data_IF_346092729530
#
_entry.id   IF_346092729530
#
_cell.length_a   1.000
_cell.length_b   1.000
_cell.length_c   1.000
_cell.angle_alpha   90.00
_cell.angle_beta   90.00
_cell.angle_gamma   90.00
#
_symmetry.space_group_name_H-M   'P 1'
#
loop_
_entity.id
_entity.type
_entity.pdbx_description
1 polymer ?
#
# COMPACT_ATOMS: atom_id res chain seq x y z
N UNK A 1 -0.60 14.07 1.13
CA UNK A 1 -1.98 13.27 0.82
C UNK A 1 -2.41 13.83 -0.49
N UNK A 2 -3.27 15.17 -0.32
CA UNK A 2 -4.46 15.89 -1.23
C UNK A 2 -4.13 15.79 -2.27
N UNK A 3 -2.24 16.03 -2.75
CA UNK A 3 -1.99 16.54 -4.29
C UNK A 3 -1.98 14.80 -4.41
N UNK A 4 -1.19 13.70 -3.83
CA UNK A 4 -1.52 12.46 -4.78
C UNK A 4 -2.93 12.00 -4.89
N UNK A 5 -4.24 12.80 -3.73
CA UNK A 5 -5.40 11.92 -3.84
C UNK A 5 -6.05 12.69 -5.67
N UNK A 6 -5.35 14.22 -5.64
CA UNK A 6 -6.51 14.48 -7.28
C UNK A 6 -5.73 14.24 -8.12
N UNK A 7 -4.16 13.33 -8.25
CA UNK A 7 -3.72 12.76 -9.43
C UNK A 7 -4.24 11.41 -9.60
N UNK A 8 -4.74 10.62 -8.48
CA UNK A 8 -5.48 9.29 -8.57
C UNK A 8 -6.97 9.74 -9.06
N UNK A 9 -7.28 10.79 -8.87
CA UNK A 9 -8.84 11.25 -9.55
C UNK A 9 -8.28 11.58 -10.83
N UNK A 10 -7.84 12.46 -11.19
CA UNK A 10 -7.42 12.63 -12.66
C UNK A 10 -7.38 11.84 -13.66
N UNK A 11 -6.59 10.20 -13.08
CA UNK A 11 -6.40 8.92 -13.78
C UNK A 11 -7.44 8.56 -14.11
N UNK A 12 -8.41 8.59 -12.80
CA UNK A 12 -10.08 7.77 -12.91
C UNK A 12 -10.71 8.22 -13.91
N UNK A 13 -10.17 9.70 -13.92
CA UNK A 13 -11.80 10.70 -14.84
C UNK A 13 -10.61 10.27 -16.34
N UNK A 14 -9.46 10.42 -16.44
CA UNK A 14 -9.08 9.90 -17.68
C UNK A 14 -9.60 8.80 -18.11
N UNK A 15 -9.61 7.73 -17.32
CA UNK A 15 -9.90 6.11 -17.88
C UNK A 15 -11.08 6.16 -18.21
N UNK A 16 -12.24 6.66 -17.38
CA UNK A 16 -13.59 6.85 -17.69
C UNK A 16 -13.80 7.42 -18.74
N UNK A 17 -12.97 8.63 -19.04
CA UNK A 17 -13.36 9.70 -20.43
C UNK A 17 -13.50 8.69 -21.60
N UNK A 18 -11.56 8.07 -21.50
CA UNK A 18 -11.14 7.26 -22.92
C UNK A 18 -12.75 5.96 -22.67
N UNK A 19 -13.17 5.39 -21.98
CA UNK A 19 -14.50 4.25 -22.04
C UNK A 19 -15.70 5.48 -22.63
N UNK A 20 -15.81 6.29 -22.43
CA UNK A 20 -17.02 6.89 -22.90
C UNK A 20 -16.53 7.61 -24.35
N UNK A 21 -15.48 7.77 -24.47
CA UNK A 21 -14.42 8.22 -26.07
C UNK A 21 -15.27 6.95 -26.84
N UNK A 22 -15.61 5.74 -26.55
CA UNK A 22 -15.94 4.77 -27.21
C UNK A 22 -16.84 4.93 -28.27
N UNK A 23 -17.63 5.87 -27.46
CA UNK A 23 -19.48 5.54 -28.16
C UNK A 23 -19.28 7.45 -28.29
N UNK A 24 -18.67 8.00 -27.40
CA UNK A 24 -18.54 9.80 -28.28
C UNK A 24 -17.02 10.22 -27.89
N UNK A 25 -17.07 10.70 -29.22
CA UNK A 25 -15.73 11.31 -29.31
C UNK A 25 -15.11 12.15 -28.79
N UNK A 26 -16.32 13.40 -28.08
CA UNK A 26 -16.16 14.69 -27.13
C UNK A 26 -15.22 14.12 -26.17
N UNK A 27 -15.41 13.12 -25.96
CA UNK A 27 -14.98 12.49 -24.32
C UNK A 27 -13.45 12.68 -24.91
N UNK A 28 -12.79 12.32 -26.12
CA UNK A 28 -11.13 12.30 -26.31
C UNK A 28 -10.17 13.57 -25.35
N UNK A 29 -11.32 14.89 -25.83
CA UNK A 29 -10.99 16.22 -25.51
C UNK A 29 -10.36 16.29 -23.84
N UNK A 30 -11.52 15.53 -23.59
CA UNK A 30 -11.77 15.34 -21.83
C UNK A 30 -10.54 14.41 -21.34
N UNK A 31 -10.65 13.40 -21.75
CA UNK A 31 -9.38 12.62 -21.53
C UNK A 31 -8.14 13.12 -21.74
N UNK A 32 -8.09 14.02 -22.80
CA UNK A 32 -6.76 14.41 -22.90
C UNK A 32 -6.64 15.87 -22.24
N UNK A 33 -7.91 16.25 -21.32
CA UNK A 33 -7.57 17.28 -20.64
C UNK A 33 -7.14 16.47 -19.30
N UNK A 34 -7.59 15.62 -18.92
CA UNK A 34 -7.23 14.94 -17.10
C UNK A 34 -5.89 14.41 -17.87
N UNK A 35 -5.45 13.99 -18.65
CA UNK A 35 -3.58 13.19 -18.93
C UNK A 35 -3.18 14.42 -18.81
N UNK A 36 -3.58 15.94 -19.07
CA UNK A 36 -2.74 17.38 -18.70
C UNK A 36 -2.87 17.93 -17.32
N UNK A 37 -3.93 17.77 -17.10
CA UNK A 37 -3.92 17.94 -15.15
C UNK A 37 -3.21 17.21 -14.58
N UNK A 38 -2.96 15.88 -15.13
CA UNK A 38 -2.40 14.68 -13.84
C UNK A 38 -1.03 14.88 -14.53
N UNK A 39 -0.72 15.50 -15.54
CA UNK A 39 0.73 15.96 -15.37
C UNK A 39 0.84 16.77 -14.72
N UNK A 40 0.63 18.10 -14.74
CA UNK A 40 0.82 19.12 -13.74
C UNK A 40 0.62 19.12 -12.70
N UNK A 41 -0.06 18.59 -12.00
CA UNK A 41 -0.32 17.92 -10.44
C UNK A 41 1.12 17.61 -9.82
N UNK A 42 1.94 16.23 -11.32
CA UNK A 42 2.64 15.61 -11.12
C UNK A 42 4.10 16.14 -11.12
N UNK A 43 4.12 17.75 -12.25
CA UNK A 43 5.17 18.31 -11.90
C UNK A 43 5.15 19.24 -11.16
N UNK A 44 3.61 19.41 -9.83
CA UNK A 44 4.17 20.53 -9.06
C UNK A 44 4.68 19.47 -7.63
N UNK A 45 4.12 18.17 -8.04
CA UNK A 45 5.00 17.88 -6.63
C UNK A 45 6.33 17.43 -6.65
N UNK A 46 7.03 17.90 -8.12
CA UNK A 46 8.53 18.03 -8.13
C UNK A 46 8.68 18.71 -8.73
N UNK A 47 10.00 19.61 -7.82
CA UNK A 47 10.67 20.24 -7.87
C UNK A 47 10.90 21.45 -8.98
N UNK A 48 10.90 22.81 -9.41
CA UNK A 48 10.84 24.22 -9.88
C UNK A 48 12.72 24.37 -9.32
N UNK A 49 13.27 24.92 -10.09
CA UNK A 49 14.61 25.49 -10.18
C UNK A 49 14.46 26.60 -10.12
N UNK A 50 14.66 27.13 -9.35
CA UNK A 50 15.25 28.49 -8.65
C UNK A 50 13.80 29.12 -7.74
N UNK A 51 12.86 28.15 -7.07
CA UNK A 51 12.01 28.61 -6.23
C UNK A 51 12.12 28.25 -5.08
N UNK A 52 11.26 28.95 -3.83
CA UNK A 52 11.88 28.92 -2.42
C UNK A 52 10.92 27.63 -2.23
N UNK A 53 10.29 26.83 -3.15
CA UNK A 53 9.31 26.03 -2.91
C UNK A 53 10.09 24.57 -2.50
N UNK A 54 9.59 23.60 -1.25
CA UNK A 54 10.37 22.90 -1.16
C UNK A 54 9.49 21.44 -1.71
N UNK A 55 10.36 20.33 -2.41
CA UNK A 55 9.48 19.41 -3.11
C UNK A 55 9.17 18.14 -2.26
N UNK A 56 7.71 17.22 -2.68
CA UNK A 56 7.51 16.44 -1.18
C UNK A 56 8.40 15.26 -1.57
N UNK A 57 8.70 15.18 -2.70
CA UNK A 57 9.84 14.04 -2.93
C UNK A 57 11.26 14.32 -2.06
N UNK A 58 11.65 13.88 -1.00
CA UNK A 58 13.06 13.51 -0.63
C UNK A 58 13.86 12.45 -1.32
N UNK A 59 15.07 12.82 -2.26
CA UNK A 59 16.12 12.29 -2.86
C UNK A 59 17.09 11.13 -1.85
N UNK A 60 17.45 11.89 -0.92
CA UNK A 60 18.04 10.99 0.05
C UNK A 60 17.85 10.50 0.66
N UNK A 61 16.10 10.64 1.47
CA UNK A 61 15.24 9.40 2.20
C UNK A 61 14.74 8.22 1.47
N UNK A 62 14.19 9.29 -0.12
CA UNK A 62 13.66 7.97 -0.87
C UNK A 62 12.04 7.72 -1.16
N UNK A 63 11.63 8.48 -0.12
CA UNK A 63 10.29 8.62 0.57
C UNK A 63 10.04 10.22 -0.19
N UNK A 64 8.13 10.05 0.04
CA UNK A 64 7.14 11.39 -0.14
C UNK A 64 7.09 11.48 1.46
N UNK A 65 7.03 12.83 1.43
CA UNK A 65 6.78 13.84 2.62
C UNK A 65 5.93 14.92 2.52
N UNK A 66 5.26 15.11 3.65
CA UNK A 66 4.25 16.48 3.98
C UNK A 66 5.39 17.57 3.70
N UNK A 67 5.36 18.62 3.22
CA UNK A 67 6.26 20.23 3.60
C UNK A 67 5.05 21.09 4.57
N UNK A 68 5.49 21.25 5.21
CA UNK A 68 5.08 23.29 6.38
C UNK A 68 6.19 24.15 5.50
N UNK A 69 5.15 25.45 5.17
CA UNK A 69 5.55 26.65 5.05
C UNK A 69 4.94 27.90 5.92
N UNK A 70 5.89 27.83 7.05
CA UNK A 70 5.88 29.58 7.81
C UNK A 70 6.33 31.07 7.25
N UNK A 71 5.65 32.21 7.06
CA UNK A 71 6.84 33.15 6.67
C UNK A 71 6.99 32.99 5.64
N UNK A 72 7.63 34.01 4.88
CA UNK A 72 8.36 34.33 3.51
C UNK A 72 9.45 33.40 3.08
N UNK A 73 9.96 32.86 4.24
CA UNK A 73 11.16 31.91 4.23
C UNK A 73 11.44 31.09 4.59
N UNK A 74 10.09 30.36 5.52
CA UNK A 74 10.48 28.78 6.39
C UNK A 74 9.78 28.18 5.52
N UNK A 75 10.57 26.76 5.21
CA UNK A 75 9.70 26.11 4.75
C UNK A 75 10.62 24.60 5.14
N UNK A 76 9.76 23.63 5.21
CA UNK A 76 10.38 22.48 6.53
C UNK A 76 9.57 21.12 5.64
N UNK A 77 9.92 20.28 5.10
CA UNK A 77 9.85 18.83 4.73
C UNK A 77 9.57 18.12 6.38
N UNK A 78 8.46 17.99 6.08
CA UNK A 78 8.15 16.54 7.60
C UNK A 78 8.84 15.03 7.08
N UNK A 79 9.22 14.76 7.11
CA UNK A 79 10.00 13.41 6.43
C UNK A 79 9.44 12.24 7.81
N UNK A 80 7.80 12.34 7.86
CA UNK A 80 7.21 11.14 8.50
C UNK A 80 6.92 10.17 7.47
N UNK A 81 7.37 8.96 7.60
CA UNK A 81 7.20 8.10 6.38
C UNK A 81 5.39 7.17 6.99
N UNK A 82 4.63 7.86 6.32
CA UNK A 82 3.52 7.41 6.64
C UNK A 82 2.62 6.68 5.55
N UNK A 83 1.69 6.32 5.68
CA UNK A 83 1.08 5.79 4.34
C UNK A 83 0.66 6.66 3.66
N UNK A 84 0.81 8.38 4.13
CA UNK A 84 0.45 9.76 3.31
C UNK A 84 1.22 9.45 2.40
N UNK A 85 2.90 8.89 2.58
CA UNK A 85 3.86 8.89 2.01
C UNK A 85 3.69 7.94 0.68
N UNK A 86 2.78 7.24 1.02
CA UNK A 86 2.66 6.14 -0.22
C UNK A 86 1.25 6.35 -0.72
N UNK A 87 0.82 7.10 -0.41
CA UNK A 87 -0.67 7.40 -1.19
C UNK A 87 -0.34 8.03 -2.39
N UNK A 88 1.30 8.96 -2.90
CA UNK A 88 1.52 8.75 -4.15
C UNK A 88 1.24 7.35 -5.28
N UNK A 89 1.80 6.19 -4.33
CA UNK A 89 1.24 4.89 -5.56
C UNK A 89 0.00 4.74 -5.89
N UNK A 90 -0.62 4.90 -5.58
CA UNK A 90 -2.24 5.22 -5.69
C UNK A 90 -2.49 5.37 -7.30
N UNK A 91 -2.21 6.45 -7.93
CA UNK A 91 -2.20 7.25 -8.52
C UNK A 91 -1.14 6.22 -10.46
N UNK A 92 -1.74 5.22 -10.35
CA UNK A 92 -1.36 4.35 -11.48
C UNK A 92 -2.42 4.27 -12.32
N UNK A 93 -2.57 4.28 -13.47
CA UNK A 93 -2.94 3.91 -14.77
C UNK A 93 -1.98 3.61 -16.44
N UNK A 94 -2.64 2.36 -16.36
CA UNK A 94 -1.72 1.62 -17.23
C UNK A 94 -2.36 1.45 -18.65
N UNK A 95 -1.89 2.17 -19.79
CA UNK A 95 -2.56 2.23 -21.00
C UNK A 95 -2.31 1.40 -22.00
N UNK A 96 -3.06 0.50 -22.80
CA UNK A 96 -2.85 -0.22 -23.50
C UNK A 96 -2.63 0.38 -25.21
N UNK A 97 -1.49 -0.22 -25.75
CA UNK A 97 -1.67 0.42 -27.11
C UNK A 97 -2.54 0.19 -27.83
N UNK A 98 -3.52 -0.47 -28.12
CA UNK A 98 -5.16 -1.00 -28.59
C UNK A 98 -5.83 0.74 -28.38
N UNK A 99 -5.63 0.63 -26.96
CA UNK A 99 -6.56 2.07 -26.36
C UNK A 99 -6.31 3.08 -26.86
N UNK A 100 -4.78 3.45 -27.06
CA UNK A 100 -3.72 4.49 -27.95
C UNK A 100 -4.08 4.17 -29.15
N UNK A 101 -4.26 3.66 -29.83
CA UNK A 101 -4.54 3.70 -31.35
C UNK A 101 -5.91 3.54 -31.63
N UNK A 102 -6.88 3.38 -30.63
CA UNK A 102 -8.10 3.51 -31.05
C UNK A 102 -8.66 4.91 -30.68
N UNK A 103 -7.63 5.76 -30.20
CA UNK A 103 -8.15 7.73 -30.00
C UNK A 103 -7.32 8.06 -30.47
N UNK A 104 -7.35 8.62 -31.97
CA UNK A 104 -6.28 9.87 -32.66
C UNK A 104 -5.88 11.16 -32.17
N UNK A 105 -6.89 11.23 -31.17
CA UNK A 105 -6.90 12.86 -31.36
C UNK A 105 -6.22 12.72 -29.90
N UNK A 106 -6.85 12.03 -29.09
CA UNK A 106 -5.89 11.77 -27.37
C UNK A 106 -4.44 11.05 -27.89
N UNK A 107 -4.21 10.91 -28.83
CA UNK A 107 -2.81 9.74 -28.83
C UNK A 107 -2.15 11.04 -29.13
N UNK A 108 -2.82 11.98 -30.00
CA UNK A 108 -1.93 13.21 -30.89
C UNK A 108 -1.43 14.11 -29.79
N UNK A 109 -2.15 14.16 -28.59
CA UNK A 109 -2.34 15.62 -27.57
C UNK A 109 -1.03 14.73 -26.88
N UNK A 110 -1.25 13.64 -26.41
CA UNK A 110 0.03 12.82 -25.68
C UNK A 110 1.35 12.82 -25.76
N UNK A 111 1.14 12.36 -27.16
CA UNK A 111 2.30 12.37 -28.03
C UNK A 111 2.93 13.66 -28.15
N UNK A 112 2.32 14.91 -28.85
CA UNK A 112 2.74 16.24 -28.08
C UNK A 112 3.19 16.62 -27.16
N UNK A 113 2.59 16.09 -26.24
CA UNK A 113 3.35 16.77 -24.59
C UNK A 113 4.64 15.99 -24.74
N UNK A 114 4.55 14.57 -25.15
CA UNK A 114 5.91 13.89 -24.35
C UNK A 114 6.71 15.17 -25.07
N UNK A 115 6.71 14.85 -26.27
CA UNK A 115 7.61 15.53 -26.99
C UNK A 115 8.27 17.00 -27.41
N UNK A 116 7.11 17.87 -26.97
CA UNK A 116 7.26 19.45 -25.94
C UNK A 116 7.44 19.88 -25.06
N UNK A 117 7.63 19.08 -23.94
CA UNK A 117 7.53 19.10 -22.38
C UNK A 117 8.58 18.36 -21.98
N UNK A 118 9.54 18.31 -22.35
CA UNK A 118 10.93 16.58 -22.35
C UNK A 118 10.79 16.81 -20.95
N UNK A 119 11.20 18.22 -20.32
CA UNK A 119 11.79 18.35 -18.63
C UNK A 119 10.63 17.63 -18.18
N UNK A 120 9.39 18.05 -18.08
CA UNK A 120 8.25 17.78 -17.40
C UNK A 120 7.98 15.91 -17.53
N UNK A 121 8.59 15.45 -18.64
CA UNK A 121 8.31 14.07 -19.07
C UNK A 121 9.51 13.27 -18.86
N UNK A 122 10.19 13.83 -18.54
CA UNK A 122 11.47 13.27 -17.81
C UNK A 122 11.50 13.07 -16.02
N UNK A 123 11.30 13.92 -15.98
CA UNK A 123 10.84 13.68 -14.09
C UNK A 123 9.60 13.26 -13.23
N UNK A 124 8.94 13.10 -14.06
CA UNK A 124 7.26 12.53 -13.62
C UNK A 124 7.22 11.58 -14.29
N UNK A 125 7.56 11.28 -15.72
CA UNK A 125 7.11 10.11 -16.61
C UNK A 125 8.81 9.32 -17.12
N UNK A 126 8.64 8.63 -16.30
CA UNK A 126 9.86 7.73 -16.51
C UNK A 126 9.54 6.49 -18.03
N UNK A 127 8.18 6.47 -17.79
CA UNK A 127 7.90 5.20 -18.83
C UNK A 127 6.93 5.45 -19.97
N UNK A 128 6.64 7.05 -20.30
CA UNK A 128 6.26 6.93 -21.31
C UNK A 128 6.80 7.00 -22.62
N UNK A 129 8.23 7.34 -22.92
CA UNK A 129 9.27 6.78 -23.91
C UNK A 129 9.64 5.18 -23.58
N UNK A 130 9.64 4.56 -22.62
CA UNK A 130 10.05 3.35 -22.45
C UNK A 130 8.66 2.65 -22.79
N UNK A 131 8.83 1.35 -23.38
CA UNK A 131 7.27 0.75 -23.52
C UNK A 131 7.70 -0.51 -22.45
N UNK A 132 6.54 -0.51 -22.01
CA UNK A 132 6.04 -1.69 -21.39
C UNK A 132 5.94 -3.55 -21.38
N UNK A 133 5.64 -3.91 -21.03
CA UNK A 133 5.39 -5.27 -21.35
C UNK A 133 4.00 -5.33 -22.32
N UNK A 134 4.04 -5.55 -23.74
CA UNK A 134 3.25 -5.20 -24.70
C UNK A 134 3.66 -3.87 -24.93
N UNK A 135 4.46 -3.20 -25.41
CA UNK A 135 4.09 -1.96 -25.90
C UNK A 135 3.19 -0.95 -24.67
N UNK A 136 2.89 -1.43 -24.04
CA UNK A 136 2.21 -0.18 -22.50
C UNK A 136 2.52 0.31 -22.60
N UNK A 137 1.76 1.78 -21.99
CA UNK A 137 2.57 2.79 -21.05
C UNK A 137 1.62 2.70 -19.93
N UNK A 138 2.73 3.28 -19.08
CA UNK A 138 2.64 3.99 -17.63
C UNK A 138 2.30 5.48 -17.06
N UNK A 139 1.49 5.83 -16.40
CA UNK A 139 0.71 6.98 -15.73
C UNK A 139 0.70 6.92 -14.57
N UNK A 140 2.01 7.64 -13.89
CA UNK A 140 2.30 7.00 -12.42
C UNK A 140 3.14 8.36 -12.28
N UNK A 141 2.68 8.95 -10.45
CA UNK A 141 3.37 9.71 -9.93
C UNK A 141 4.79 9.17 -9.51
N UNK A 142 5.12 7.98 -9.39
CA UNK A 142 6.45 7.63 -9.23
C UNK A 142 7.20 6.75 -10.36
N UNK A 143 7.83 7.26 -11.04
CA UNK A 143 9.05 6.29 -11.73
C UNK A 143 9.35 5.19 -11.14
N UNK A 144 10.26 4.38 -12.39
CA UNK A 144 10.98 2.81 -11.70
C UNK A 144 11.45 3.60 -10.74
N UNK A 145 12.53 4.14 -10.43
CA UNK A 145 13.33 4.44 -9.33
C UNK A 145 12.94 4.85 -8.38
N UNK A 146 11.88 5.30 -8.27
CA UNK A 146 11.17 6.00 -7.22
C UNK A 146 10.37 4.97 -6.78
N UNK A 147 9.55 4.25 -7.45
CA UNK A 147 8.87 3.03 -7.49
C UNK A 147 9.77 1.90 -6.27
N UNK A 148 10.98 1.43 -7.23
CA UNK A 148 11.78 0.76 -6.36
C UNK A 148 12.20 1.16 -5.03
N UNK A 149 12.73 2.64 -4.73
CA UNK A 149 13.10 3.31 -3.35
C UNK A 149 11.77 3.29 -2.45
N UNK A 150 10.54 3.50 -2.86
CA UNK A 150 9.38 3.10 -1.91
C UNK A 150 9.16 1.40 -1.62
N UNK A 151 8.76 0.99 -2.43
CA UNK A 151 8.69 -0.43 -2.48
C UNK A 151 10.02 -1.24 -1.02
N UNK A 152 11.20 -1.09 -1.48
CA UNK A 152 12.43 -1.01 -0.23
C UNK A 152 12.16 -0.85 1.07
N UNK A 153 10.82 0.18 1.05
CA UNK A 153 10.58 0.80 2.26
C UNK A 153 9.71 0.36 2.62
N UNK A 154 8.24 0.74 1.85
CA UNK A 154 6.66 -0.92 1.94
C UNK A 154 6.76 -1.89 2.32
N UNK A 155 7.91 -2.32 1.56
CA UNK A 155 7.50 -4.37 1.88
C UNK A 155 8.88 -4.52 3.10
N UNK A 156 9.27 -3.63 3.19
CA UNK A 156 10.24 -3.88 4.47
C UNK A 156 9.73 -4.35 6.16
N UNK A 157 10.14 -5.48 6.38
CA UNK A 157 9.60 -5.28 7.81
C UNK A 157 9.81 -4.37 8.98
N UNK A 158 10.90 -3.75 9.06
CA UNK A 158 11.55 -2.86 9.58
C UNK A 158 11.39 -1.90 9.18
N UNK A 159 10.26 -1.46 8.57
CA UNK A 159 9.03 -0.38 7.70
C UNK A 159 8.08 -0.60 7.70
N UNK A 160 7.32 -0.90 6.56
CA UNK A 160 6.05 -0.69 6.02
C UNK A 160 5.02 -2.00 6.42
N UNK A 161 6.05 -3.55 6.24
CA UNK A 161 5.59 -4.35 6.21
C UNK A 161 5.70 -5.40 7.51
N UNK A 162 3.84 -5.75 7.64
CA UNK A 162 4.00 -6.63 8.90
C UNK A 162 2.90 -7.64 8.26
N UNK A 163 2.93 -8.68 9.55
CA UNK A 163 2.49 -9.73 9.34
C UNK A 163 1.13 -9.97 8.98
N UNK A 164 0.67 -8.66 9.44
CA UNK A 164 -0.59 -8.90 9.04
C UNK A 164 -1.41 -7.60 7.71
N UNK A 165 -0.35 -7.21 7.05
CA UNK A 165 -0.57 -5.95 6.34
C UNK A 165 0.48 -4.86 5.87
N UNK A 166 0.26 -3.84 5.31
CA UNK A 166 1.00 -2.56 5.07
C UNK A 166 0.52 -1.60 6.62
N UNK A 167 1.42 -1.02 7.68
CA UNK A 167 0.99 -0.64 8.73
C UNK A 167 1.32 1.07 8.23
N UNK A 168 0.21 1.92 8.91
CA UNK A 168 -0.20 3.71 8.45
C UNK A 168 1.13 4.14 8.96
N UNK A 169 2.09 3.79 8.86
CA UNK A 169 3.39 4.50 9.65
C UNK A 169 4.25 3.09 9.76
N UNK A 170 5.65 3.75 9.29
CA UNK A 170 6.56 3.26 8.80
C UNK A 170 7.32 3.03 10.00
N UNK A 171 7.23 1.48 10.21
CA UNK A 171 8.06 1.11 11.68
C UNK A 171 9.56 1.69 12.16
N UNK A 172 9.95 2.52 10.99
CA UNK A 172 11.22 3.49 11.45
C UNK A 172 11.07 4.51 12.42
N UNK A 173 9.64 4.90 12.06
CA UNK A 173 9.39 6.12 12.88
C UNK A 173 9.62 5.44 14.47
N UNK A 174 9.37 4.33 15.04
CA UNK A 174 9.77 4.00 16.39
C UNK A 174 10.86 3.90 16.70
N UNK A 175 11.73 4.12 16.12
CA UNK A 175 13.30 3.96 16.04
C UNK A 175 13.72 5.75 15.92
N UNK A 176 13.19 6.25 15.33
CA UNK A 176 13.66 7.64 14.46
C UNK A 176 11.76 8.80 14.82
N UNK A 177 11.62 8.81 15.40
CA UNK A 177 10.54 9.72 15.80
C UNK A 177 11.06 11.23 15.54
N UNK A 178 10.45 11.99 14.99
CA UNK A 178 10.47 13.31 14.32
C UNK A 178 10.28 14.10 15.22
N UNK A 179 11.59 14.51 16.14
CA UNK A 179 12.08 15.69 16.64
C UNK A 179 13.50 15.76 16.98
N UNK A 180 14.53 16.18 16.34
CA UNK A 180 16.34 16.01 17.06
C UNK A 180 16.79 14.56 17.99
N UNK A 181 17.41 14.04 17.20
CA UNK A 181 18.60 13.13 17.69
C UNK A 181 18.46 11.71 17.94
N UNK A 182 18.68 11.03 16.53
CA UNK A 182 19.80 10.17 16.31
C UNK A 182 20.10 8.80 17.81
N UNK A 183 19.83 8.64 19.13
CA UNK A 183 20.16 7.39 19.72
C UNK A 183 19.50 6.57 20.01
N UNK A 184 18.21 6.05 19.58
CA UNK A 184 17.42 4.74 20.06
C UNK A 184 17.27 3.42 19.83
N UNK A 185 18.42 2.88 18.91
CA UNK A 185 18.07 1.70 18.16
C UNK A 185 19.32 0.95 19.01
N UNK A 186 20.14 1.13 19.85
CA UNK A 186 20.42 0.09 20.57
C UNK A 186 19.54 -0.26 22.24
N UNK A 187 18.64 0.39 21.95
CA UNK A 187 17.55 0.44 23.06
C UNK A 187 16.13 -0.41 22.58
N UNK A 188 15.89 -0.26 21.24
CA UNK A 188 15.01 -1.00 21.21
C UNK A 188 14.88 -2.47 20.73
N UNK A 189 16.17 -3.01 20.75
CA UNK A 189 16.61 -4.72 20.74
C UNK A 189 17.16 -5.29 22.02
N UNK A 190 16.72 -4.66 23.18
CA UNK A 190 16.48 -4.83 24.32
C UNK A 190 15.35 -5.36 25.15
N UNK A 191 14.94 -6.50 25.28
CA UNK A 191 14.23 -7.15 26.10
C UNK A 191 13.75 -6.70 27.16
N UNK A 192 14.53 -5.70 28.00
CA UNK A 192 14.21 -4.51 29.01
C UNK A 192 13.68 -2.96 28.97
N UNK A 193 13.70 -3.40 27.47
CA UNK A 193 13.35 -1.86 27.30
C UNK A 193 11.96 -2.24 25.93
N UNK A 194 12.22 -2.30 24.77
CA UNK A 194 10.85 -2.24 23.88
C UNK A 194 10.97 -3.51 23.11
N UNK A 195 11.57 -4.60 23.58
CA UNK A 195 11.57 -6.02 22.75
C UNK A 195 10.69 -6.81 23.66
N UNK A 196 9.73 -7.53 23.03
CA UNK A 196 8.72 -7.95 23.81
C UNK A 196 8.23 -9.23 22.76
N UNK A 197 7.45 -10.23 23.49
CA UNK A 197 7.19 -11.61 22.71
C UNK A 197 5.89 -11.72 21.42
N UNK A 198 5.18 -10.82 21.60
CA UNK A 198 4.30 -9.70 20.69
C UNK A 198 4.66 -8.81 19.53
N UNK A 199 5.77 -8.63 19.54
CA UNK A 199 6.55 -7.58 18.62
C UNK A 199 7.02 -6.29 19.75
N UNK A 200 7.43 -5.66 19.33
CA UNK A 200 8.72 -4.43 19.85
C UNK A 200 7.11 -3.67 20.19
N UNK A 201 7.59 -3.11 21.79
CA UNK A 201 6.24 -2.21 22.42
C UNK A 201 6.20 -0.98 21.43
N UNK A 202 4.95 -0.20 21.66
CA UNK A 202 4.69 1.10 21.13
C UNK A 202 5.88 2.31 21.60
N UNK A 203 6.32 2.25 22.85
CA UNK A 203 7.36 3.15 23.44
C UNK A 203 8.49 2.03 24.49
N UNK A 204 9.35 2.12 24.80
CA UNK A 204 10.36 1.41 25.61
C UNK A 204 9.34 0.74 26.97
N UNK A 205 9.47 -0.28 27.17
CA UNK A 205 9.46 -0.29 28.49
C UNK A 205 10.17 0.50 30.15
N UNK A 206 10.97 0.98 29.71
CA UNK A 206 11.74 2.31 30.37
C UNK A 206 10.83 3.28 30.27
N UNK A 207 9.75 3.79 29.69
CA UNK A 207 8.86 4.78 29.77
C UNK A 207 7.93 4.92 30.45
N UNK A 208 7.51 3.19 31.01
CA UNK A 208 6.62 2.96 31.76
C UNK A 208 6.78 3.81 33.34
N UNK A 209 8.10 4.49 34.09
CA UNK A 209 8.55 5.44 34.60
C UNK A 209 8.79 7.27 34.72
N UNK A 210 9.30 6.73 33.07
CA UNK A 210 9.97 8.12 32.06
C UNK A 210 9.37 9.03 31.09
N UNK A 211 8.30 9.66 30.89
CA UNK A 211 7.19 10.30 29.66
C UNK A 211 8.35 11.38 29.50
N UNK A 212 7.81 12.01 28.23
CA UNK A 212 8.29 13.61 27.50
C UNK A 212 7.25 14.17 26.41
N UNK A 213 7.11 15.39 26.68
CA UNK A 213 6.50 16.46 25.50
C UNK A 213 7.38 17.47 25.14
N UNK A 214 6.89 18.51 24.17
CA UNK A 214 7.04 19.56 24.20
C UNK A 214 5.99 20.58 23.36
N UNK A 215 6.70 21.70 23.58
CA UNK A 215 5.92 22.80 23.98
C UNK A 215 5.92 23.86 22.63
N UNK A 216 5.16 24.47 22.13
CA UNK A 216 4.79 25.38 20.97
C UNK A 216 3.56 26.18 21.34
N UNK A 217 4.35 27.65 21.99
CA UNK A 217 3.29 28.41 22.18
C UNK A 217 2.85 28.28 23.73
N UNK A 218 3.43 27.77 24.42
CA UNK A 218 2.85 27.43 25.45
C UNK A 218 2.07 26.05 25.66
N UNK A 219 2.27 25.00 24.78
CA UNK A 219 1.05 24.16 24.50
C UNK A 219 1.80 22.70 24.14
N UNK A 220 1.86 21.57 24.75
CA UNK A 220 2.64 20.58 24.27
C UNK A 220 1.87 19.87 23.15
N UNK A 221 2.85 19.44 22.08
CA UNK A 221 2.19 18.85 21.12
C UNK A 221 3.31 17.41 20.89
N UNK A 222 2.10 16.22 20.47
CA UNK A 222 2.90 15.02 20.53
C UNK A 222 2.64 13.97 19.44
N UNK A 223 3.06 13.22 19.24
CA UNK A 223 2.75 11.95 17.96
C UNK A 223 3.39 10.53 18.67
N UNK A 224 2.30 10.14 19.36
CA UNK A 224 2.51 8.53 19.79
C UNK A 224 2.06 7.19 18.98
N UNK A 225 3.24 5.95 18.85
CA UNK A 225 2.49 4.95 18.83
C UNK A 225 1.41 4.82 19.20
N UNK A 226 -0.01 3.92 19.06
CA UNK A 226 -0.44 3.43 19.73
C UNK A 226 -1.39 2.40 19.06
N UNK A 227 -0.96 1.03 19.22
CA UNK A 227 -1.25 -0.32 18.04
C UNK A 227 -2.57 -0.61 18.16
N UNK A 228 -3.26 0.05 19.49
CA UNK A 228 -4.48 -0.16 19.62
C UNK A 228 -5.61 1.24 19.65
N UNK A 229 -6.49 1.71 20.41
CA UNK A 229 -6.81 2.73 20.16
C UNK A 229 -6.34 3.65 20.78
N UNK A 230 -6.91 5.05 20.13
CA UNK A 230 -6.16 6.08 20.23
C UNK A 230 -6.10 6.88 22.15
N UNK A 231 -4.91 7.56 22.57
CA UNK A 231 -5.18 7.97 23.66
C UNK A 231 -5.32 9.26 23.82
N UNK A 232 -6.17 9.68 22.93
CA UNK A 232 -6.04 11.21 22.69
C UNK A 232 -7.16 11.43 22.60
N UNK A 233 -8.17 12.32 22.69
CA UNK A 233 -9.81 13.08 22.92
C UNK A 233 -9.25 13.41 21.33
N UNK A 234 -8.36 13.76 20.51
CA UNK A 234 -8.95 14.32 19.44
C UNK A 234 -9.43 13.03 18.37
N UNK A 235 -10.58 13.72 17.36
CA UNK A 235 -11.12 13.00 16.51
C UNK A 235 -11.71 11.39 16.97
N UNK A 236 -12.42 12.12 17.81
CA UNK A 236 -13.50 11.01 18.89
C UNK A 236 -12.88 9.79 19.55
N UNK A 237 -11.92 10.22 20.28
CA UNK A 237 -11.43 9.37 21.16
C UNK A 237 -10.69 8.01 21.22
N UNK A 238 -11.33 7.02 20.47
CA UNK A 238 -11.05 5.59 20.24
C UNK A 238 -10.23 5.76 18.56
N UNK A 239 -10.39 6.10 17.82
CA UNK A 239 -9.89 5.74 16.53
C UNK A 239 -8.64 5.89 16.03
N UNK A 240 -8.00 5.49 15.90
CA UNK A 240 -6.56 5.79 15.57
C UNK A 240 -5.88 5.25 14.20
N UNK A 241 -4.92 5.81 13.66
CA UNK A 241 -3.98 5.67 12.52
C UNK A 241 -2.54 5.32 12.79
N UNK A 242 -2.08 5.73 13.95
CA UNK A 242 -1.08 5.82 14.74
C UNK A 242 -0.61 4.58 15.16
N UNK A 243 -0.87 3.21 14.24
CA UNK A 243 -0.64 1.88 14.31
C UNK A 243 -1.34 1.12 14.11
N UNK A 244 -2.54 0.88 13.91
CA UNK A 244 -3.68 -0.03 13.87
C UNK A 244 -3.57 -0.52 12.35
N UNK A 245 -3.97 -1.47 12.17
CA UNK A 245 -4.03 -2.24 10.77
C UNK A 245 -5.65 -1.71 9.81
N UNK A 246 -5.56 -0.95 8.69
CA UNK A 246 -7.08 -0.75 8.12
C UNK A 246 -6.98 -1.51 6.77
N UNK A 247 -8.10 -1.88 6.41
CA UNK A 247 -8.61 -2.90 5.69
C UNK A 247 -8.84 -1.95 4.30
N UNK A 248 -9.44 -0.97 4.18
CA UNK A 248 -8.93 0.24 3.18
C UNK A 248 -8.10 0.47 2.49
N UNK A 249 -7.42 1.03 3.29
CA UNK A 249 -5.92 1.44 2.79
C UNK A 249 -5.06 0.31 2.00
N UNK A 250 -4.85 -1.21 2.37
CA UNK A 250 -4.46 -2.19 2.44
C UNK A 250 -5.03 -2.60 0.82
N UNK A 251 -6.37 -2.34 0.90
CA UNK A 251 -7.06 -2.58 -0.37
C UNK A 251 -6.50 -2.18 -1.62
N UNK A 252 -6.24 -1.04 -1.40
CA UNK A 252 -5.75 0.33 -2.69
C UNK A 252 -4.02 -0.52 -2.65
N UNK A 253 -3.48 -0.57 -2.14
CA UNK A 253 -1.75 -0.90 -1.94
C UNK A 253 -2.07 -2.61 -2.73
N UNK A 254 -2.46 -2.81 -2.30
CA UNK A 254 -3.01 -4.61 -3.47
C UNK A 254 -3.22 -4.29 -4.76
N UNK A 255 -4.26 -3.04 -5.19
CA UNK A 255 -4.27 -3.51 -6.25
C UNK A 255 -3.41 -2.13 -6.75
N UNK A 256 -2.67 -0.97 -6.49
CA UNK A 256 -1.41 -0.80 -6.99
C UNK A 256 -0.48 -1.30 -7.75
N UNK A 257 0.05 -2.20 -6.55
CA UNK A 257 1.18 -3.67 -6.20
C UNK A 257 0.76 -4.28 -7.53
N UNK A 258 -0.83 -4.98 -7.78
CA UNK A 258 -0.84 -5.19 -9.13
C UNK A 258 -0.60 -4.70 -10.72
N UNK A 259 -0.97 -3.37 -10.66
CA UNK A 259 -1.07 -2.38 -11.84
C UNK A 259 0.35 -2.03 -11.99
N UNK A 260 1.55 -2.04 -11.55
CA UNK A 260 2.98 -2.02 -11.56
C UNK A 260 3.00 -3.40 -11.48
N UNK A 261 2.72 -4.64 -11.67
CA UNK A 261 2.87 -6.22 -11.79
C UNK A 261 2.62 -5.85 -13.28
N UNK A 262 1.53 -5.50 -13.60
CA UNK A 262 0.99 -5.29 -15.09
C UNK A 262 1.79 -5.26 -16.02
N UNK A 263 2.50 -3.99 -15.60
CA UNK A 263 3.32 -2.84 -16.43
C UNK A 263 5.10 -3.71 -16.10
N UNK A 264 5.68 -3.87 -15.08
CA UNK A 264 6.71 -4.43 -15.69
C UNK A 264 7.15 -6.13 -15.49
N UNK A 265 6.16 -6.87 -14.76
CA UNK A 265 5.48 -8.33 -14.99
C UNK A 265 6.51 -8.61 -13.87
N UNK A 266 7.89 -9.96 -14.20
CA UNK A 266 8.06 -10.83 -13.53
C UNK A 266 9.21 -9.98 -12.93
N UNK A 267 9.94 -9.40 -13.92
CA UNK A 267 11.32 -8.87 -14.30
C UNK A 267 11.90 -7.78 -12.89
N UNK A 268 10.65 -7.26 -12.25
CA UNK A 268 10.79 -6.39 -11.43
C UNK A 268 10.87 -7.36 -10.30
N UNK A 269 11.40 -7.78 -9.04
CA UNK A 269 11.73 -8.50 -7.88
C UNK A 269 12.01 -7.39 -6.64
N UNK A 270 11.51 -7.59 -5.74
CA UNK A 270 11.75 -7.23 -4.46
C UNK A 270 11.84 -8.01 -3.31
N UNK A 271 12.77 -7.57 -2.18
CA UNK A 271 12.79 -8.41 -0.85
C UNK A 271 11.31 -8.30 -0.06
N UNK A 272 10.42 -9.73 -0.08
CA UNK A 272 9.33 -10.06 0.78
C UNK A 272 9.52 -11.25 1.11
N UNK A 273 9.34 -10.99 2.88
CA UNK A 273 10.03 -9.63 3.65
C UNK A 273 11.07 -9.10 3.54
N UNK A 274 11.48 -7.48 3.72
CA UNK A 274 12.66 -7.30 3.42
C UNK A 274 13.78 -7.75 4.78
N UNK A 275 14.80 -7.91 4.56
CA UNK A 275 15.93 -8.61 5.33
C UNK A 275 15.73 -10.38 5.29
N UNK A 276 14.67 -11.03 4.69
CA UNK A 276 14.58 -12.21 4.25
C UNK A 276 15.44 -12.88 4.01
N UNK A 277 15.98 -12.83 2.70
CA UNK A 277 16.47 -12.92 1.84
C UNK A 277 15.64 -13.94 0.48
N UNK A 278 13.81 -13.44 0.64
CA UNK A 278 13.58 -13.68 -0.03
C UNK A 278 12.79 -12.89 -1.33
N UNK A 279 12.96 -12.75 -2.87
CA UNK A 279 12.85 -11.99 -3.48
C UNK A 279 11.52 -12.46 -4.30
N UNK A 280 10.78 -11.93 -4.62
CA UNK A 280 9.42 -11.90 -5.36
C UNK A 280 8.56 -10.89 -6.24
N UNK A 281 8.13 -11.11 -7.44
CA UNK A 281 7.59 -10.20 -7.97
C UNK A 281 6.29 -9.42 -7.54
N UNK A 282 5.55 -8.36 -7.96
CA UNK A 282 4.54 -7.69 -7.14
C UNK A 282 3.51 -8.13 -7.68
N UNK A 283 3.55 -9.27 -8.00
CA UNK A 283 1.88 -10.26 -7.71
C UNK A 283 1.99 -10.80 -6.56
N UNK A 284 3.03 -11.28 -6.52
CA UNK A 284 3.23 -12.16 -4.97
C UNK A 284 3.39 -11.73 -3.85
N UNK A 285 4.03 -10.67 -4.15
CA UNK A 285 4.15 -8.79 -3.22
C UNK A 285 2.63 -8.94 -2.54
N UNK A 286 1.59 -8.53 -3.76
CA UNK A 286 0.37 -8.54 -3.24
C UNK A 286 -0.49 -9.73 -2.08
N UNK A 287 -0.16 -10.93 -3.11
CA UNK A 287 -0.65 -11.82 -2.33
C UNK A 287 -0.49 -11.89 -1.24
N UNK A 288 0.52 -12.37 -0.49
CA UNK A 288 1.68 -12.23 0.75
C UNK A 288 0.49 -10.81 1.83
N UNK A 289 0.52 -9.49 1.45
CA UNK A 289 -0.29 -8.86 1.86
C UNK A 289 -1.60 -9.49 1.89
N UNK A 290 -2.38 -9.65 1.23
CA UNK A 290 -3.71 -10.05 1.50
C UNK A 290 -3.63 -11.57 2.17
N UNK A 291 -2.74 -12.60 2.57
CA UNK A 291 -2.76 -13.64 2.94
C UNK A 291 -2.77 -13.55 4.39
N UNK A 292 -2.18 -11.89 4.52
CA UNK A 292 -1.63 -11.42 6.32
C UNK A 292 -2.93 -10.78 6.49
N UNK A 293 -3.63 -10.43 5.56
CA UNK A 293 -5.18 -9.88 5.99
C UNK A 293 -6.33 -10.91 6.22
N UNK A 294 -6.17 -12.24 5.37
CA UNK A 294 -7.18 -13.03 5.52
C UNK A 294 -7.14 -13.95 6.91
N UNK A 295 -5.61 -13.92 7.63
CA UNK A 295 -5.27 -14.75 8.53
C UNK A 295 -5.89 -14.07 10.49
N UNK A 296 -6.14 -13.09 9.94
CA UNK A 296 -6.75 -11.84 10.85
C UNK A 296 -8.27 -12.86 11.35
N UNK A 297 -8.99 -13.31 10.08
CA UNK A 297 -10.19 -13.83 10.47
C UNK A 297 -10.04 -15.31 10.28
N UNK A 298 -8.78 -15.91 9.85
CA UNK A 298 -8.40 -17.96 9.53
C UNK A 298 -8.24 -18.26 11.30
N UNK A 299 -8.37 -19.20 11.38
CA UNK A 299 -8.37 -19.94 12.35
C UNK A 299 -7.07 -20.54 12.41
N UNK A 300 -6.62 -20.69 13.57
CA UNK A 300 -4.77 -21.41 13.43
C UNK A 300 -5.35 -22.31 13.82
N UNK A 301 -4.19 -23.00 14.33
CA UNK A 301 -3.84 -24.85 14.89
C UNK A 301 -4.84 -25.00 16.38
N UNK A 302 -4.80 -24.21 16.80
CA UNK A 302 -5.56 -24.35 18.15
C UNK A 302 -6.82 -23.79 17.98
N UNK A 303 -7.61 -23.60 16.77
CA UNK A 303 -8.80 -22.99 16.88
C UNK A 303 -9.12 -21.63 16.73
N UNK A 304 -7.99 -20.77 17.08
CA UNK A 304 -8.63 -19.50 17.30
C UNK A 304 -8.11 -18.37 16.73
N UNK A 305 -8.42 -17.16 16.40
CA UNK A 305 -8.75 -16.02 15.50
C UNK A 305 -8.24 -14.86 16.45
N UNK A 306 -7.31 -13.79 15.25
CA UNK A 306 -6.70 -13.13 15.89
C UNK A 306 -7.71 -11.97 16.24
N UNK A 307 -9.08 -11.80 15.18
CA UNK A 307 -9.47 -11.01 15.42
C UNK A 307 -10.58 -10.92 16.90
N UNK A 308 -10.62 -12.02 17.29
CA UNK A 308 -11.66 -12.57 18.57
C UNK A 308 -10.45 -11.99 19.92
N UNK A 309 -9.03 -11.60 19.76
CA UNK A 309 -8.71 -11.15 21.06
C UNK A 309 -8.27 -12.09 22.18
N UNK A 310 -8.21 -13.67 21.78
CA UNK A 310 -8.59 -14.56 22.99
C UNK A 310 -9.65 -14.67 23.71
N UNK A 311 -10.56 -13.94 23.20
CA UNK A 311 -12.02 -14.60 24.05
C UNK A 311 -11.98 -16.01 23.63
N UNK A 312 -12.41 -16.75 24.65
CA UNK A 312 -12.67 -17.95 24.77
C UNK A 312 -13.55 -18.52 24.58
N UNK A 313 -14.94 -17.68 24.46
CA UNK A 313 -16.39 -18.04 23.83
C UNK A 313 -16.55 -17.77 22.18
N UNK A 314 -15.83 -16.37 21.80
CA UNK A 314 -15.25 -16.24 20.51
C UNK A 314 -14.57 -17.08 19.87
N UNK A 315 -13.82 -17.85 20.13
CA UNK A 315 -12.88 -18.92 19.84
C UNK A 315 -13.58 -20.48 19.97
N UNK A 316 -14.00 -20.94 21.00
CA UNK A 316 -14.10 -22.49 21.41
C UNK A 316 -15.72 -22.28 21.30
N UNK A 317 -16.89 -22.10 22.42
CA UNK A 317 -17.62 -22.09 22.26
C UNK A 317 -18.93 -22.57 20.84
N UNK A 318 -19.36 -23.45 20.63
CA UNK A 318 -19.92 -24.23 19.85
C UNK A 318 -21.04 -23.07 19.29
N UNK A 319 -21.45 -22.27 20.19
CA UNK A 319 -22.39 -21.44 19.64
C UNK A 319 -22.12 -19.95 19.11
N UNK A 320 -20.95 -19.70 19.50
CA UNK A 320 -20.00 -18.48 18.92
C UNK A 320 -18.96 -18.59 18.52
N UNK A 321 -18.00 -19.50 18.36
CA UNK A 321 -16.85 -19.42 17.29
C UNK A 321 -17.23 -19.54 15.82
N UNK A 322 -18.12 -19.77 15.20
CA UNK A 322 -18.58 -19.17 14.27
C UNK A 322 -18.73 -18.01 13.63
N UNK A 323 -18.87 -17.17 14.87
CA UNK A 323 -19.68 -15.48 14.81
C UNK A 323 -18.46 -14.98 14.78
N UNK A 324 -17.84 -14.72 13.19
CA UNK A 324 -16.89 -13.77 13.02
C UNK A 324 -17.43 -12.06 13.01
N UNK A 325 -16.99 -11.16 14.05
CA UNK A 325 -16.92 -9.96 13.74
C UNK A 325 -16.37 -8.83 12.92
N UNK A 326 -16.57 -8.01 12.64
CA UNK A 326 -16.42 -6.99 12.00
C UNK A 326 -15.66 -5.94 12.29
N UNK A 327 -14.57 -5.58 12.46
CA UNK A 327 -13.83 -4.69 13.64
C UNK A 327 -13.49 -3.09 12.54
N UNK A 328 -13.85 -1.88 12.80
CA UNK A 328 -13.13 -0.58 12.19
C UNK A 328 -11.94 -0.75 11.53
N UNK A 329 -10.94 -1.33 12.73
CA UNK A 329 -9.10 -1.43 12.36
C UNK A 329 -8.81 -2.55 13.40
N UNK A 330 -7.71 -2.90 13.06
CA UNK A 330 -7.15 -4.27 13.90
C UNK A 330 -5.82 -4.03 15.02
N UNK A 331 -5.91 -4.51 15.58
CA UNK A 331 -4.48 -4.09 16.57
C UNK A 331 -3.33 -4.25 15.68
N UNK A 332 -2.37 -3.61 15.89
CA UNK A 332 -1.00 -3.55 14.80
C UNK A 332 -0.18 -4.83 15.35
N UNK A 333 -0.31 -5.56 16.23
CA UNK A 333 0.50 -6.38 17.12
C UNK A 333 0.11 -7.54 16.80
N UNK A 334 -1.31 -8.01 17.51
CA UNK A 334 -1.95 -9.04 17.58
C UNK A 334 -3.02 -9.21 16.78
N UNK A 335 -3.47 -8.57 15.92
CA UNK A 335 -4.58 -8.51 15.09
C UNK A 335 -5.65 -8.32 15.50
N UNK A 336 -6.08 -8.11 16.76
CA UNK A 336 -7.34 -8.16 17.77
C UNK A 336 -8.07 -7.17 17.04
N UNK A 337 -9.92 -7.30 16.97
CA UNK A 337 -10.52 -6.03 16.25
C UNK A 337 -10.69 -4.98 17.66
N UNK A 338 -10.99 -3.87 16.59
CA UNK A 338 -10.90 -2.56 17.51
C UNK A 338 -11.97 -1.84 17.32
N UNK A 339 -12.16 -0.98 17.98
CA UNK A 339 -13.37 0.29 16.89
C UNK A 339 -15.13 -0.33 17.30
N UNK A 340 -15.74 -0.09 16.02
CA UNK A 340 -16.94 -0.81 15.85
C UNK A 340 -16.35 -2.07 15.77
N UNK A 341 -17.57 -2.76 16.11
CA UNK A 341 -17.55 -4.13 15.79
C UNK A 341 -18.42 -4.92 14.96
N UNK A 342 -19.21 -4.02 13.65
CA UNK A 342 -19.65 -4.62 12.96
C UNK A 342 -20.28 -3.88 11.48
N UNK A 343 -18.43 -3.26 11.52
CA UNK A 343 -18.31 -2.58 10.22
C UNK A 343 -17.89 -3.33 9.01
N UNK A 344 -19.25 -3.64 8.39
CA UNK A 344 -19.13 -4.53 7.03
C UNK A 344 -19.00 -3.56 6.09
N UNK A 345 -18.38 -1.83 6.10
CA UNK A 345 -17.64 -1.55 5.33
C UNK A 345 -16.58 -1.75 4.57
N UNK A 346 -15.86 -1.02 4.97
CA UNK A 346 -14.37 -1.29 4.38
C UNK A 346 -13.96 -2.76 4.81
N UNK A 347 -14.11 -3.17 5.98
CA UNK A 347 -13.44 -4.61 6.81
C UNK A 347 -13.77 -5.57 5.66
N UNK A 348 -15.46 -5.42 4.93
CA UNK A 348 -16.28 -6.18 4.14
C UNK A 348 -14.78 -6.73 2.67
N UNK A 349 -13.44 -5.37 2.71
CA UNK A 349 -12.69 -5.95 1.32
C UNK A 349 -12.41 -7.29 2.12
N UNK A 350 -12.17 -8.00 2.69
CA UNK A 350 -11.80 -9.30 2.84
C UNK A 350 -12.28 -10.09 2.35
N UNK A 351 -13.22 -9.85 1.98
CA UNK A 351 -14.01 -11.13 0.64
C UNK A 351 -13.36 -11.02 -0.51
N UNK A 352 -12.97 -10.10 -0.65
CA UNK A 352 -12.18 -9.98 -1.83
C UNK A 352 -10.72 -10.73 -1.72
N UNK A 353 -10.24 -10.18 -1.16
CA UNK A 353 -8.89 -10.76 -0.95
C UNK A 353 -8.76 -12.08 -0.80
N UNK A 354 -9.90 -13.06 0.10
CA UNK A 354 -10.41 -14.30 -0.07
C UNK A 354 -10.09 -14.52 -1.45
N UNK A 355 -11.06 -14.21 -2.61
CA UNK A 355 -12.55 -14.11 -3.63
C UNK A 355 -10.68 -14.71 -4.63
N UNK A 356 -9.79 -13.71 -4.34
CA UNK A 356 -8.49 -13.06 -5.20
C UNK A 356 -7.48 -14.24 -4.50
N UNK A 357 -6.92 -14.28 -3.50
CA UNK A 357 -5.79 -14.85 -2.80
C UNK A 357 -6.25 -16.31 -2.18
N UNK A 358 -7.34 -16.15 -1.73
CA UNK A 358 -7.47 -17.66 -0.55
C UNK A 358 -7.31 -18.72 -0.79
N UNK A 359 -6.95 -19.27 -2.16
CA UNK A 359 -7.21 -20.36 -2.76
C UNK A 359 -5.67 -20.76 -2.40
N UNK A 360 -4.44 -20.12 -2.35
CA UNK A 360 -2.98 -19.98 -2.11
C UNK A 360 -2.94 -19.54 -0.69
N UNK A 361 -3.68 -19.10 -0.04
CA UNK A 361 -3.71 -18.85 1.20
C UNK A 361 -3.25 -19.84 2.38
N UNK A 362 -2.22 -19.71 2.37
CA UNK A 362 -1.67 -20.55 3.99
C UNK A 362 -1.90 -20.56 5.26
N UNK A 363 -2.21 -21.62 6.24
CA UNK A 363 -2.86 -21.42 7.82
C UNK A 363 -2.53 -20.55 8.45
N UNK A 364 -2.73 -19.95 9.54
CA UNK A 364 -2.60 -18.67 9.96
C UNK A 364 -1.46 -19.62 10.95
N UNK A 365 -0.08 -18.93 10.70
CA UNK A 365 0.79 -19.47 12.18
C UNK A 365 1.42 -21.16 11.65
N UNK A 366 1.79 -21.06 10.59
CA UNK A 366 2.37 -21.95 10.29
C UNK A 366 3.35 -21.58 9.98
N UNK A 367 4.49 -22.31 10.04
CA UNK A 367 5.99 -21.94 10.10
C UNK A 367 6.17 -21.77 8.55
N UNK A 368 7.39 -21.27 8.15
CA UNK A 368 7.58 -20.36 6.86
C UNK A 368 8.92 -21.53 6.13
N UNK A 369 9.00 -22.36 5.34
CA UNK A 369 9.95 -22.91 5.25
C UNK A 369 10.53 -21.69 4.26
N UNK A 370 12.09 -21.73 4.87
CA UNK A 370 12.84 -20.69 4.21
C UNK A 370 12.57 -21.36 2.65
N UNK A 371 12.58 -19.93 1.60
CA UNK A 371 12.60 -21.09 0.46
C UNK A 371 14.20 -21.48 -0.32
N UNK A 372 15.46 -20.78 0.53
CA UNK A 372 16.81 -20.98 0.43
C UNK A 372 16.84 -22.91 0.93
N UNK A 373 15.68 -22.82 1.65
CA UNK A 373 16.44 -24.15 2.64
C UNK A 373 15.47 -25.33 1.75
N UNK A 374 14.38 -24.83 0.95
CA UNK A 374 13.55 -25.86 0.28
C UNK A 374 13.91 -26.44 -1.32
N UNK A 375 15.11 -25.11 -1.66
CA UNK A 375 16.07 -25.56 -2.93
C UNK A 375 16.69 -26.89 -2.67
N UNK A 376 17.15 -26.78 -1.57
CA UNK A 376 18.17 -27.90 -1.43
C UNK A 376 17.40 -29.21 -1.57
N UNK A 377 15.84 -29.38 -1.03
CA UNK A 377 15.37 -30.43 -0.89
C UNK A 377 14.80 -31.09 -1.81
N UNK A 378 14.61 -29.74 -2.84
CA UNK A 378 13.86 -30.24 -4.23
C UNK A 378 14.45 -30.08 -5.31
N UNK A 379 15.79 -30.04 -5.40
CA UNK A 379 16.92 -29.90 -6.39
C UNK A 379 17.37 -31.37 -7.33
N UNK A 380 16.68 -32.20 -6.26
CA UNK A 380 16.48 -34.24 -7.07
C UNK A 380 15.54 -33.93 -7.77
N UNK A 381 15.77 -33.74 -9.05
CA UNK A 381 15.29 -34.36 -10.38
C UNK A 381 13.64 -35.07 -10.34
N UNK A 382 12.86 -33.95 -10.33
CA UNK A 382 11.37 -33.84 -11.35
C UNK A 382 11.14 -33.42 -12.64
N UNK A 383 12.27 -34.10 -13.82
CA UNK A 383 11.44 -34.00 -14.90
C UNK A 383 10.44 -33.95 -15.57
N UNK A 384 9.65 -33.88 -14.68
CA UNK A 384 7.75 -33.87 -15.23
C UNK A 384 7.45 -32.80 -15.67
N UNK A 385 7.25 -32.60 -17.02
CA UNK A 385 6.57 -31.10 -18.33
C UNK A 385 5.12 -32.18 -17.79
N UNK A 386 4.09 -30.88 -17.03
CA UNK A 386 3.11 -31.48 -16.99
C UNK A 386 2.35 -30.99 -18.85
N UNK A 387 1.49 -31.40 -19.36
CA UNK A 387 1.21 -31.41 -20.44
C UNK A 387 0.32 -30.20 -20.48
N UNK A 388 -0.30 -29.25 -19.33
CA UNK A 388 -1.03 -28.39 -19.64
C UNK A 388 -0.07 -27.33 -19.28
N UNK A 389 -0.06 -26.83 -20.45
CA UNK A 389 1.28 -25.20 -20.43
C UNK A 389 1.24 -24.56 -19.06
N UNK A 390 1.94 -23.49 -18.69
CA UNK A 390 1.82 -22.58 -17.84
C UNK A 390 1.45 -21.56 -18.23
N UNK A 391 0.26 -21.21 -18.44
CA UNK A 391 -0.63 -19.76 -19.09
C UNK A 391 -0.23 -19.03 -17.33
N UNK A 392 0.39 -17.91 -17.12
CA UNK A 392 0.64 -16.65 -16.52
C UNK A 392 -1.17 -16.86 -16.05
N UNK A 393 -1.89 -17.01 -15.41
CA UNK A 393 -3.64 -16.53 -15.36
C UNK A 393 -3.44 -15.15 -13.89
N UNK A 394 -3.40 -13.80 -14.88
CA UNK A 394 -3.57 -12.47 -14.20
C UNK A 394 -5.13 -13.08 -13.86
N UNK A 395 -5.74 -12.68 -12.66
CA UNK A 395 -7.34 -12.84 -12.38
C UNK A 395 -7.54 -11.18 -13.20
N UNK A 396 -7.19 -10.54 -13.29
CA UNK A 396 -7.68 -9.38 -14.53
C UNK A 396 -7.99 -9.58 -16.34
N UNK A 397 -6.92 -10.49 -16.47
CA UNK A 397 -7.51 -10.61 -17.69
C UNK A 397 -8.49 -12.05 -18.57
N UNK A 398 -8.56 -12.92 -17.60
CA UNK A 398 -9.40 -13.74 -17.36
C UNK A 398 -11.13 -13.83 -17.12
N UNK A 399 -11.30 -12.56 -16.51
CA UNK A 399 -12.51 -12.31 -16.00
C UNK A 399 -13.31 -11.57 -17.63
N UNK A 400 -13.85 -12.44 -18.30
CA UNK A 400 -14.72 -12.39 -19.15
C UNK A 400 -15.53 -11.47 -18.72
N UNK A 401 -15.87 -10.05 -19.34
CA UNK A 401 -16.85 -9.30 -18.95
C UNK A 401 -18.17 -9.60 -18.68
N UNK A 402 -18.65 -10.22 -17.58
CA UNK A 402 -19.71 -10.00 -17.17
C UNK A 402 -19.82 -11.16 -15.94
N UNK A 403 -19.50 -10.51 -14.86
CA UNK A 403 -19.41 -11.50 -13.30
C UNK A 403 -20.19 -9.93 -12.46
N UNK A 404 -21.17 -9.73 -13.20
CA UNK A 404 -22.22 -9.32 -12.15
C UNK A 404 -23.41 -10.22 -12.67
N UNK A 405 -23.82 -11.39 -12.41
CA UNK A 405 -25.03 -12.60 -13.12
C UNK A 405 -26.11 -11.69 -12.59
N UNK A 406 -26.90 -11.75 -13.19
CA UNK A 406 -28.78 -11.05 -13.12
C UNK A 406 -28.96 -10.45 -11.80
N UNK A 407 -28.80 -9.53 -11.63
CA UNK A 407 -29.25 -9.06 -10.09
C UNK A 407 -30.72 -8.24 -10.26
N UNK A 408 -31.50 -8.78 -11.20
CA UNK A 408 -33.27 -8.50 -11.53
C UNK A 408 -33.54 -8.84 -9.68
N UNK A 409 -34.97 -8.29 -9.32
CA UNK A 409 -35.63 -8.96 -8.27
C UNK A 409 -36.01 -10.11 -8.37
N UNK A 410 -36.23 -10.93 -8.88
CA UNK A 410 -36.26 -12.44 -9.62
C UNK A 410 -35.50 -13.07 -9.16
N UNK A 411 -33.96 -12.52 -9.08
CA UNK A 411 -32.90 -13.35 -9.11
C UNK A 411 -32.33 -13.57 -7.61
N UNK A 412 -32.66 -12.47 -6.39
CA UNK A 412 -32.48 -12.52 -5.28
C UNK A 412 -33.88 -13.09 -4.50
#
# INVERSE_FOLDING_TARGET
DGTAWMAFYCLNMLNMALELAKHNSVYEDIASKFFEHFIFIADAMTYRQGDNELSLWNEEEGFYFDAIQWGESHSQQMPIRSLVGLIPLYATLVLEPSVINRFPGFKKRMEWFIDNRPEIAARNMANMKARGRGERRLLALTNKDRLVRILEKMLDESEFFSDYGIRSMSLYHKDHPWSIIVRILEKMLDESEFFSDYGIRSMSLYHKEHPWSINVNGQDFGVEYWPGDSRSGMFGGNSNWRGPIWLAVNFLLVESLQRFHQYYGDELQVECPTGSGDYMDLAKVADEIQHRLIHIFGRDMDGRRATNGGDEKLDRDPHFRDYVLFHEFFHGDDGRGLGASHQTGWTGLVAFSIMQSGLSCRLPRTPKTPRSVARHYFDEHIDTVSEAGDAPFSAYSAIDRNTFGDLSPDAL
#
